data_IF_081584856992
#
_entry.id   IF_081584856992
#
_cell.length_a   1.000
_cell.length_b   1.000
_cell.length_c   1.000
_cell.angle_alpha   90.00
_cell.angle_beta   90.00
_cell.angle_gamma   90.00
#
_symmetry.space_group_name_H-M   'P 1'
#
loop_
_entity.id
_entity.type
_entity.pdbx_description
1 polymer ?
#
# COMPACT_ATOMS: atom_id res chain seq x y z
N UNK A 1 -8.64 -13.25 -4.82
CA UNK A 1 -9.75 -14.51 -5.67
C UNK A 1 -10.46 -15.20 -4.24
N UNK A 2 -9.35 -15.94 -3.47
CA UNK A 2 -9.51 -16.87 -2.12
C UNK A 2 -10.16 -15.95 -1.03
N UNK A 3 -10.08 -14.57 -0.62
CA UNK A 3 -10.37 -13.84 0.01
C UNK A 3 -11.44 -13.54 -0.32
N UNK A 4 -11.90 -13.52 -1.87
CA UNK A 4 -13.87 -13.57 -1.60
C UNK A 4 -14.41 -14.98 -1.72
N UNK A 5 -14.05 -16.14 -1.69
CA UNK A 5 -14.54 -16.99 -1.39
C UNK A 5 -14.68 -17.32 0.64
N UNK A 6 -13.63 -16.80 1.11
CA UNK A 6 -13.65 -16.50 2.41
C UNK A 6 -14.87 -15.70 3.15
N UNK A 7 -15.37 -14.56 2.07
CA UNK A 7 -15.58 -13.67 3.15
C UNK A 7 -17.76 -14.32 2.36
N UNK A 8 -17.20 -14.55 1.38
CA UNK A 8 -18.85 -14.77 0.21
C UNK A 8 -18.98 -16.27 -0.15
N UNK A 9 -18.76 -17.34 0.12
CA UNK A 9 -18.40 -18.57 -0.27
C UNK A 9 -17.88 -18.43 -1.54
N UNK A 10 -18.06 -20.41 -1.96
CA UNK A 10 -17.11 -20.26 -3.15
C UNK A 10 -18.43 -20.28 -4.61
N UNK A 11 -18.03 -20.10 -6.00
CA UNK A 11 -16.19 -19.81 -6.08
C UNK A 11 -16.09 -18.47 -5.61
N UNK A 12 -14.15 -18.08 -5.72
CA UNK A 12 -13.60 -16.99 -5.41
C UNK A 12 -13.96 -16.50 -6.68
N UNK A 13 -14.51 -14.97 -6.79
CA UNK A 13 -14.20 -14.27 -8.34
C UNK A 13 -13.03 -12.92 -7.99
N UNK A 14 -12.80 -12.54 -8.41
CA UNK A 14 -12.10 -10.90 -8.41
C UNK A 14 -13.40 -9.81 -7.90
N UNK A 15 -14.46 -10.23 -8.02
CA UNK A 15 -15.63 -9.34 -8.06
C UNK A 15 -15.71 -9.20 -6.25
N UNK A 16 -16.10 -10.42 -5.81
CA UNK A 16 -16.15 -10.87 -4.23
C UNK A 16 -14.74 -10.47 -3.45
N UNK A 17 -13.37 -10.65 -4.27
CA UNK A 17 -12.42 -10.11 -3.70
C UNK A 17 -12.17 -8.46 -3.66
N UNK A 18 -12.72 -7.70 -4.64
CA UNK A 18 -12.40 -6.70 -4.64
C UNK A 18 -13.46 -6.18 -3.59
N UNK A 19 -14.72 -6.31 -3.54
CA UNK A 19 -15.57 -6.25 -2.17
C UNK A 19 -15.36 -6.26 -0.80
N UNK A 20 -14.24 -7.28 -1.05
CA UNK A 20 -14.20 -7.82 0.75
C UNK A 20 -13.06 -7.34 0.88
N UNK A 21 -11.58 -6.21 -0.05
CA UNK A 21 -10.81 -5.41 0.43
C UNK A 21 -12.09 -3.99 0.47
N UNK A 22 -12.52 -3.51 -0.27
CA UNK A 22 -13.56 -2.25 -0.11
C UNK A 22 -14.09 -1.97 0.72
N UNK A 23 -14.68 -3.44 1.45
CA UNK A 23 -15.63 -3.47 2.49
C UNK A 23 -14.72 -3.53 4.07
N UNK A 24 -13.62 -4.09 4.01
CA UNK A 24 -12.90 -3.85 4.74
C UNK A 24 -12.52 -2.31 4.92
N UNK A 25 -11.56 -2.08 3.92
CA UNK A 25 -11.15 -0.54 3.40
C UNK A 25 -11.99 0.80 4.47
N UNK A 26 -13.47 0.61 4.28
CA UNK A 26 -14.68 1.00 4.55
C UNK A 26 -14.66 0.95 6.02
N UNK A 27 -15.05 -0.06 6.42
CA UNK A 27 -15.57 -0.91 7.86
C UNK A 27 -14.34 -0.72 8.61
N UNK A 28 -13.10 -0.93 8.21
CA UNK A 28 -12.38 -1.16 9.60
C UNK A 28 -11.11 -0.32 9.20
N UNK A 29 -10.84 -0.08 8.49
CA UNK A 29 -9.79 1.48 8.16
C UNK A 29 -10.35 2.77 8.14
N UNK A 30 -12.16 2.75 7.62
CA UNK A 30 -12.49 4.00 7.80
C UNK A 30 -12.08 4.88 6.59
N UNK A 31 -11.36 4.22 5.26
CA UNK A 31 -11.21 5.07 3.97
C UNK A 31 -12.38 5.27 3.59
N UNK A 32 -12.11 7.16 3.32
CA UNK A 32 -13.24 7.27 2.28
C UNK A 32 -12.45 7.73 0.75
N UNK A 33 -13.50 7.52 -0.05
CA UNK A 33 -13.15 7.92 -1.78
C UNK A 33 -11.53 6.74 -2.09
N UNK A 34 -11.79 5.57 -1.84
CA UNK A 34 -10.69 4.69 -1.83
C UNK A 34 -11.68 3.78 -2.65
N UNK A 35 -11.34 3.62 -4.35
CA UNK A 35 -11.04 2.54 -5.55
C UNK A 35 -10.40 1.44 -5.30
N UNK A 36 -11.08 0.37 -5.31
CA UNK A 36 -9.97 -0.64 -4.81
C UNK A 36 -10.68 -1.92 -5.82
N UNK A 37 -10.27 -2.37 -7.54
CA UNK A 37 -10.76 -3.14 -8.21
C UNK A 37 -10.23 -4.12 -7.83
N UNK A 38 -8.65 -3.90 -7.75
CA UNK A 38 -7.81 -5.60 -7.94
C UNK A 38 -6.77 -5.55 -6.54
N UNK A 39 -6.01 -6.34 -6.39
CA UNK A 39 -5.60 -6.38 -5.13
C UNK A 39 -3.98 -6.58 -5.26
N UNK A 40 -3.16 -6.76 -7.00
CA UNK A 40 -2.07 -6.35 -7.26
C UNK A 40 -1.78 -5.19 -7.36
N UNK A 41 -2.75 -4.13 -7.60
CA UNK A 41 -2.25 -2.58 -8.05
C UNK A 41 -1.50 -2.74 -9.63
N UNK A 42 -2.44 -3.62 -10.24
CA UNK A 42 -2.04 -3.35 -11.87
C UNK A 42 -3.06 -2.34 -12.51
N UNK A 43 -4.08 -2.71 -11.88
CA UNK A 43 -5.08 -1.85 -12.75
C UNK A 43 -5.09 -0.17 -12.22
N UNK A 44 -5.01 0.29 -13.17
CA UNK A 44 -4.74 1.80 -13.13
C UNK A 44 -6.08 2.37 -12.53
N UNK A 45 -7.46 1.67 -12.13
CA UNK A 45 -8.42 2.53 -11.85
C UNK A 45 -8.49 2.21 -10.87
N UNK A 46 -7.46 1.53 -9.73
CA UNK A 46 -7.55 1.89 -8.38
C UNK A 46 -6.94 2.71 -7.93
N UNK A 47 -7.73 3.47 -6.76
CA UNK A 47 -7.38 4.97 -5.99
C UNK A 47 -7.59 4.89 -4.56
N UNK A 48 -6.39 5.91 -4.51
CA UNK A 48 -5.48 5.66 -3.28
C UNK A 48 -4.87 7.21 -2.96
N UNK A 49 -5.06 7.80 -1.97
CA UNK A 49 -4.30 8.38 -1.71
C UNK A 49 -3.04 8.92 -0.62
N UNK A 50 -2.24 9.48 -0.31
CA UNK A 50 -0.91 8.82 0.19
C UNK A 50 -1.38 8.75 1.83
N UNK A 51 -2.48 9.78 2.02
CA UNK A 51 -3.15 10.25 3.54
C UNK A 51 -3.71 8.33 4.04
N UNK A 52 -4.69 7.72 2.83
CA UNK A 52 -5.38 6.89 2.79
C UNK A 52 -3.86 5.59 3.39
N UNK A 53 -2.62 5.37 2.78
CA UNK A 53 -1.79 4.65 2.33
C UNK A 53 -1.15 5.06 4.07
N UNK A 54 -0.94 5.76 4.53
CA UNK A 54 -0.51 6.23 5.79
C UNK A 54 -1.13 5.89 7.05
N UNK A 55 -2.37 5.58 6.84
CA UNK A 55 -3.78 5.22 7.48
C UNK A 55 -3.63 3.49 7.62
N UNK A 56 -2.85 3.04 6.62
CA UNK A 56 -2.83 1.57 6.05
C UNK A 56 -1.01 1.23 6.83
N UNK A 57 -0.33 2.33 6.53
CA UNK A 57 0.77 1.70 7.11
C UNK A 57 0.57 1.71 8.79
N UNK A 58 -0.22 2.60 9.43
CA UNK A 58 -0.21 2.85 10.77
C UNK A 58 -0.82 1.32 11.40
N UNK A 59 -1.75 0.85 10.82
CA UNK A 59 -2.48 0.05 10.59
C UNK A 59 -1.61 -1.38 10.32
N UNK A 60 -1.17 -1.32 9.71
CA UNK A 60 0.12 -2.22 9.03
C UNK A 60 1.51 -2.48 9.95
N UNK A 61 1.82 -1.39 10.88
CA UNK A 61 2.72 -1.42 11.47
C UNK A 61 3.31 -2.64 12.86
N UNK A 62 2.47 -3.21 13.03
CA UNK A 62 3.34 -5.01 13.90
C UNK A 62 3.31 -6.13 12.85
N UNK A 63 3.24 -5.78 11.29
CA UNK A 63 3.44 -6.69 10.66
C UNK A 63 4.62 -6.30 9.47
N UNK A 64 5.01 -4.79 9.83
CA UNK A 64 5.75 -4.06 9.10
C UNK A 64 7.40 -5.22 8.99
N UNK A 65 7.76 -6.26 9.51
CA UNK A 65 8.52 -7.18 9.33
C UNK A 65 8.34 -8.23 8.39
N UNK A 66 7.02 -8.16 7.24
CA UNK A 66 7.12 -8.59 6.25
C UNK A 66 7.08 -7.95 4.73
N UNK A 67 7.86 -6.56 5.30
CA UNK A 67 8.60 -5.76 4.41
C UNK A 67 9.75 -5.89 3.89
N UNK A 68 10.36 -5.92 2.40
CA UNK A 68 11.60 -5.97 2.37
C UNK A 68 12.52 -4.87 3.21
N UNK A 69 13.74 -5.26 3.86
CA UNK A 69 14.34 -4.33 4.21
C UNK A 69 15.60 -3.58 3.68
N UNK A 70 16.05 -2.44 3.60
CA UNK A 70 17.11 -2.25 3.10
C UNK A 70 17.83 -1.07 3.92
N UNK A 71 18.89 -1.33 4.34
CA UNK A 71 19.78 -0.33 5.51
C UNK A 71 18.56 -0.21 6.70
N UNK A 72 17.97 0.97 6.96
CA UNK A 72 17.00 0.95 7.98
C UNK A 72 15.63 0.94 7.59
N UNK A 73 14.92 0.99 6.28
CA UNK A 73 14.43 1.29 5.84
C UNK A 73 13.65 0.02 5.16
N UNK A 74 12.17 -0.34 5.42
CA UNK A 74 11.18 -1.15 5.23
C UNK A 74 9.91 -1.05 4.53
N UNK A 75 9.93 -1.05 3.37
CA UNK A 75 8.88 -0.53 2.15
C UNK A 75 8.64 -1.80 1.36
N UNK A 76 7.27 -1.45 1.05
CA UNK A 76 6.78 -1.81 -0.55
C UNK A 76 7.07 -1.03 -1.54
N UNK A 77 7.90 -1.63 -2.98
CA UNK A 77 7.66 -1.42 -3.83
C UNK A 77 6.37 -0.93 -4.84
N UNK A 78 5.86 -0.26 -6.03
CA UNK A 78 5.18 0.18 -6.60
C UNK A 78 5.78 0.60 -8.12
N UNK A 79 5.54 -0.06 -9.40
CA UNK A 79 5.70 0.61 -10.48
C UNK A 79 4.63 0.05 -11.53
N UNK A 80 4.34 0.93 -12.76
CA UNK A 80 3.63 0.88 -13.64
C UNK A 80 4.30 2.19 -14.32
N UNK A 81 4.15 2.02 -15.56
CA UNK A 81 4.08 3.10 -17.12
C UNK A 81 3.57 4.29 -16.59
N UNK A 82 4.70 5.33 -16.47
CA UNK A 82 4.27 6.45 -15.57
C UNK A 82 4.37 7.09 -13.88
N UNK A 83 4.30 6.09 -13.39
CA UNK A 83 3.87 5.62 -11.99
C UNK A 83 4.55 5.18 -11.19
N UNK A 84 5.67 5.65 -10.15
CA UNK A 84 6.40 4.69 -8.88
C UNK A 84 5.99 5.31 -7.52
N UNK A 85 5.94 4.18 -7.16
CA UNK A 85 5.29 4.43 -5.68
C UNK A 85 6.38 3.77 -4.47
N UNK A 86 6.55 4.31 -3.18
CA UNK A 86 7.46 3.51 -2.26
C UNK A 86 6.26 4.03 -1.00
N UNK A 87 6.12 2.81 -0.27
CA UNK A 87 5.68 3.48 0.98
C UNK A 87 5.73 2.54 2.51
N UNK A 88 6.33 2.97 3.56
CA UNK A 88 6.92 2.36 4.34
C UNK A 88 7.51 3.06 5.68
N UNK A 89 8.51 2.83 6.33
CA UNK A 89 8.98 2.80 7.32
C UNK A 89 10.47 2.85 7.14
N UNK A 90 11.08 3.89 8.05
CA UNK A 90 12.59 4.83 8.24
C UNK A 90 12.22 4.08 10.35
N UNK A 91 13.23 3.04 10.72
CA UNK A 91 13.84 2.62 11.83
C UNK A 91 15.24 3.05 12.08
N UNK A 92 14.85 4.82 12.83
CA UNK A 92 16.14 5.09 13.16
C UNK A 92 16.56 4.40 14.20
N UNK A 93 16.06 3.81 15.29
CA UNK A 93 16.27 2.82 16.66
C UNK A 93 15.20 2.46 16.84
N UNK A 94 15.39 1.27 17.51
CA UNK A 94 14.07 0.30 17.64
C UNK A 94 12.75 1.13 18.65
N UNK A 95 13.45 2.20 19.05
CA UNK A 95 12.14 3.20 19.62
C UNK A 95 11.40 4.09 18.73
N UNK A 96 12.34 4.19 17.36
CA UNK A 96 11.65 5.80 16.69
C UNK A 96 11.57 5.26 15.42
N UNK A 97 10.15 4.63 15.04
CA UNK A 97 9.52 4.39 13.71
C UNK A 97 8.87 5.62 13.09
N UNK A 98 9.55 5.77 11.56
CA UNK A 98 9.24 7.21 10.76
C UNK A 98 7.94 6.45 9.85
N UNK A 99 6.99 6.87 9.66
CA UNK A 99 6.62 6.56 8.14
C UNK A 99 6.94 7.32 6.62
N UNK A 100 6.54 6.66 5.81
CA UNK A 100 6.91 7.39 4.92
C UNK A 100 6.02 6.76 3.49
N UNK A 101 5.40 7.96 2.32
CA UNK A 101 4.46 7.36 1.08
C UNK A 101 4.65 8.30 0.45
N UNK A 102 5.40 7.76 -0.64
CA UNK A 102 5.64 8.38 -2.05
C UNK A 102 4.86 7.97 -3.48
N UNK A 103 4.01 9.25 -3.80
CA UNK A 103 3.67 8.43 -5.40
C UNK A 103 3.88 9.82 -5.97
N UNK A 104 4.51 8.55 -7.18
CA UNK A 104 5.05 9.89 -8.23
C UNK A 104 4.24 9.59 -9.94
N UNK A 105 3.30 10.14 -10.29
CA UNK A 105 2.69 10.47 -11.38
C UNK A 105 3.86 10.98 -12.31
N UNK A 106 3.51 11.04 -13.56
CA UNK A 106 3.84 11.27 -14.96
C UNK A 106 5.05 12.31 -14.35
N UNK A 107 6.12 12.06 -13.57
CA UNK A 107 7.09 12.31 -12.94
C UNK A 107 8.08 11.76 -13.52
N UNK A 108 9.22 12.89 -14.00
CA UNK A 108 10.60 12.93 -14.23
C UNK A 108 11.61 12.38 -13.04
N UNK A 109 11.27 12.51 -11.49
CA UNK A 109 12.18 11.90 -10.65
C UNK A 109 12.43 11.04 -10.65
N UNK A 110 13.36 10.80 -10.32
CA UNK A 110 14.22 9.52 -10.18
C UNK A 110 13.89 9.42 -8.50
N UNK A 111 12.88 7.95 -8.16
CA UNK A 111 12.54 7.93 -6.67
C UNK A 111 13.81 6.95 -6.21
N UNK A 112 14.63 6.35 -6.67
CA UNK A 112 15.94 5.85 -5.77
C UNK A 112 16.57 7.09 -5.61
N UNK A 113 16.82 8.58 -5.94
CA UNK A 113 17.38 9.77 -5.60
C UNK A 113 16.34 10.26 -4.86
N UNK A 114 15.47 10.36 -4.59
CA UNK A 114 14.51 10.98 -3.43
C UNK A 114 14.51 9.73 -2.10
N UNK A 115 14.87 8.52 -2.57
CA UNK A 115 15.20 7.35 -1.56
C UNK A 115 16.37 7.77 -0.37
N UNK A 116 17.12 8.21 -1.34
CA UNK A 116 18.48 8.90 -0.45
C UNK A 116 18.62 9.88 -0.21
N UNK A 117 17.57 11.12 0.10
CA UNK A 117 17.17 12.18 0.67
C UNK A 117 16.59 11.58 1.83
N UNK A 118 15.79 10.69 1.81
CA UNK A 118 15.08 10.51 2.83
C UNK A 118 15.77 9.36 4.33
N UNK A 119 16.89 8.89 3.80
CA UNK A 119 17.84 8.38 4.72
C UNK A 119 18.90 8.75 4.74
#
# INVERSE_FOLDING_TARGET
ISMGAKVYGPPGTLAKGARAVSGFAEKKLQLKDVEIVEGSGISRKNRISALHMLTILKKFEPYRHLLKKKGNMLYKTGGLRGIKTRAGYIEQNPKRLQYFVIFLYRSNQNINKLMRCIN
#
